data_IF_799965232368
#
_entry.id   IF_799965232368
#
_cell.length_a   1.000
_cell.length_b   1.000
_cell.length_c   1.000
_cell.angle_alpha   90.00
_cell.angle_beta   90.00
_cell.angle_gamma   90.00
#
_symmetry.space_group_name_H-M   'P 1'
#
loop_
_entity.id
_entity.type
_entity.pdbx_description
1 polymer ?
#
# COMPACT_ATOMS: atom_id res chain seq x y z
N UNK A 1 -17.86 -22.05 -7.73
CA UNK A 1 -18.45 -20.90 -7.52
C UNK A 1 -19.22 -20.79 -8.93
N UNK A 2 -20.57 -21.08 -8.75
CA UNK A 2 -21.45 -20.50 -9.66
C UNK A 2 -21.18 -19.49 -10.63
N UNK A 3 -21.17 -19.35 -11.71
CA UNK A 3 -20.99 -18.29 -12.56
C UNK A 3 -21.87 -16.70 -12.57
N UNK A 4 -23.27 -17.09 -12.09
CA UNK A 4 -24.15 -16.27 -11.57
C UNK A 4 -23.06 -15.36 -9.81
N UNK A 5 -23.01 -16.25 -8.89
CA UNK A 5 -22.29 -15.67 -8.17
C UNK A 5 -20.78 -14.53 -8.04
N UNK A 6 -20.12 -15.09 -9.14
CA UNK A 6 -18.83 -14.34 -9.87
C UNK A 6 -19.12 -12.97 -10.60
N UNK A 7 -20.52 -12.64 -11.39
CA UNK A 7 -21.04 -11.85 -11.67
C UNK A 7 -21.27 -10.75 -10.60
N UNK A 8 -22.46 -11.39 -10.01
CA UNK A 8 -22.39 -10.02 -9.01
C UNK A 8 -21.43 -10.23 -8.17
N UNK A 9 -20.20 -10.06 -8.10
CA UNK A 9 -19.26 -10.08 -7.25
C UNK A 9 -18.46 -9.26 -8.19
N UNK A 10 -18.68 -9.04 -8.90
CA UNK A 10 -17.67 -8.67 -10.01
C UNK A 10 -18.62 -6.84 -10.23
N UNK A 11 -20.08 -7.02 -10.30
CA UNK A 11 -20.64 -5.59 -10.31
C UNK A 11 -20.76 -4.82 -9.17
N UNK A 12 -20.19 -5.81 -7.45
CA UNK A 12 -19.87 -5.11 -6.73
C UNK A 12 -18.87 -4.03 -6.93
N UNK A 13 -17.88 -5.21 -6.91
CA UNK A 13 -16.13 -4.67 -7.55
C UNK A 13 -15.72 -3.56 -8.23
N UNK A 14 -16.53 -3.77 -9.16
CA UNK A 14 -16.96 -2.43 -10.33
C UNK A 14 -17.90 -1.29 -9.76
N UNK A 15 -18.99 -1.10 -8.80
CA UNK A 15 -19.59 -0.30 -7.98
C UNK A 15 -18.64 0.67 -7.20
N UNK A 16 -17.21 -0.28 -6.10
CA UNK A 16 -16.84 -0.42 -5.22
C UNK A 16 -15.29 0.91 -6.46
N UNK A 17 -15.13 0.51 -7.55
CA UNK A 17 -13.43 1.18 -7.95
C UNK A 17 -14.05 1.86 -9.40
N UNK A 18 -15.56 2.40 -9.52
CA UNK A 18 -15.58 2.64 -10.63
C UNK A 18 -14.78 3.65 -11.41
N UNK A 19 -13.84 4.35 -11.26
CA UNK A 19 -12.67 5.31 -11.97
C UNK A 19 -11.51 4.24 -12.38
N UNK A 20 -11.38 2.98 -11.91
CA UNK A 20 -10.33 2.08 -12.33
C UNK A 20 -10.83 0.83 -13.64
N UNK A 21 -11.99 0.40 -12.93
CA UNK A 21 -12.81 -0.71 -13.28
C UNK A 21 -14.07 -0.62 -14.65
N UNK A 22 -13.92 -1.19 -15.91
CA UNK A 22 -14.90 -1.08 -16.47
C UNK A 22 -16.17 -1.68 -16.24
N UNK A 23 -17.33 -2.40 -16.66
CA UNK A 23 -18.29 -3.52 -16.06
C UNK A 23 -18.29 -4.66 -17.21
N UNK A 24 -17.24 -4.91 -17.68
CA UNK A 24 -16.86 -6.28 -18.20
C UNK A 24 -15.94 -7.03 -17.98
N UNK A 25 -15.78 -6.51 -16.35
CA UNK A 25 -15.05 -7.78 -15.58
C UNK A 25 -15.69 -9.14 -15.73
N UNK A 26 -17.24 -9.68 -15.86
CA UNK A 26 -17.39 -10.51 -15.52
C UNK A 26 -16.57 -11.68 -16.76
N UNK A 27 -16.97 -11.49 -18.17
CA UNK A 27 -16.26 -12.03 -19.23
C UNK A 27 -14.85 -12.25 -18.81
N UNK A 28 -13.89 -11.06 -18.29
CA UNK A 28 -12.60 -11.14 -18.75
C UNK A 28 -12.12 -12.23 -17.32
N UNK A 29 -13.22 -12.29 -15.90
CA UNK A 29 -12.90 -13.34 -15.17
C UNK A 29 -13.28 -14.77 -15.29
N UNK A 30 -14.14 -14.84 -16.63
CA UNK A 30 -14.20 -16.37 -17.04
C UNK A 30 -12.73 -16.80 -18.20
N UNK A 31 -12.33 -16.31 -18.95
CA UNK A 31 -11.41 -16.03 -19.68
C UNK A 31 -10.23 -16.40 -18.85
N UNK A 32 -9.90 -15.47 -17.82
CA UNK A 32 -8.78 -15.43 -16.88
C UNK A 32 -8.29 -17.03 -16.03
N UNK A 33 -10.39 -17.27 -15.85
CA UNK A 33 -9.72 -18.34 -14.94
C UNK A 33 -9.62 -19.77 -16.19
N UNK A 34 -9.99 -19.86 -17.20
CA UNK A 34 -9.75 -20.94 -18.65
C UNK A 34 -8.38 -20.89 -18.55
N UNK A 35 -7.63 -19.87 -18.69
CA UNK A 35 -5.83 -19.61 -18.72
C UNK A 35 -5.24 -19.81 -17.54
N UNK A 36 -5.80 -20.06 -16.67
CA UNK A 36 -4.94 -20.46 -15.11
C UNK A 36 -5.65 -21.93 -15.12
N UNK A 37 -6.11 -22.37 -15.34
CA UNK A 37 -6.89 -23.89 -15.41
C UNK A 37 -5.67 -24.75 -16.54
N UNK A 38 -5.33 -23.94 -17.57
CA UNK A 38 -4.85 -24.58 -19.09
C UNK A 38 -3.43 -24.45 -18.61
N UNK A 39 -2.76 -23.40 -17.43
CA UNK A 39 -1.13 -23.26 -17.35
C UNK A 39 -1.18 -24.59 -15.97
N UNK A 40 -0.69 -25.49 -16.64
CA UNK A 40 -0.20 -26.18 -15.34
C UNK A 40 1.20 -25.80 -14.93
N UNK A 41 -0.15 -25.12 -13.35
CA UNK A 41 0.68 -24.29 -12.41
C UNK A 41 0.95 -25.25 -11.50
N UNK A 42 1.92 -26.18 -11.71
CA UNK A 42 2.82 -26.85 -10.46
C UNK A 42 2.83 -26.26 -9.04
N UNK A 43 2.10 -26.46 -8.02
CA UNK A 43 2.32 -25.99 -6.45
C UNK A 43 2.43 -24.38 -6.30
N UNK A 44 1.01 -24.32 -5.35
CA UNK A 44 1.30 -23.05 -5.10
C UNK A 44 0.16 -21.84 -5.63
N UNK A 45 -1.14 -22.08 -5.76
CA UNK A 45 -1.59 -20.46 -6.00
C UNK A 45 -1.09 -19.07 -5.25
N UNK A 46 -0.45 -18.83 -5.36
CA UNK A 46 0.19 -17.52 -5.25
C UNK A 46 -0.51 -16.03 -5.85
N UNK A 47 -1.31 -15.52 -5.17
CA UNK A 47 -1.52 -14.42 -5.91
C UNK A 47 -0.65 -13.78 -6.72
N UNK A 48 0.73 -13.45 -6.63
CA UNK A 48 1.74 -13.27 -7.31
C UNK A 48 2.47 -14.06 -8.17
N UNK A 49 1.79 -15.32 -8.39
CA UNK A 49 2.02 -16.29 -9.36
C UNK A 49 1.00 -15.97 -10.69
N UNK A 50 -0.09 -15.68 -10.63
CA UNK A 50 -1.30 -15.01 -11.33
C UNK A 50 -0.79 -14.02 -12.18
N UNK A 51 -0.09 -13.00 -11.55
CA UNK A 51 0.44 -11.35 -11.80
C UNK A 51 1.81 -12.14 -12.69
N UNK A 52 2.75 -13.28 -12.60
CA UNK A 52 3.88 -13.14 -13.22
C UNK A 52 3.03 -14.40 -14.39
N UNK A 53 1.98 -14.70 -14.49
CA UNK A 53 1.43 -15.35 -15.56
C UNK A 53 0.92 -14.42 -16.87
N UNK A 54 0.26 -13.38 -16.00
CA UNK A 54 -0.31 -12.73 -17.07
C UNK A 54 0.78 -11.53 -17.25
N UNK A 55 2.20 -11.55 -16.71
CA UNK A 55 3.11 -10.66 -17.49
C UNK A 55 3.75 -12.18 -18.50
N UNK A 56 3.91 -12.85 -18.27
CA UNK A 56 4.40 -13.99 -18.84
C UNK A 56 3.86 -14.18 -20.24
N UNK A 57 2.92 -14.48 -20.34
CA UNK A 57 1.68 -14.33 -21.29
C UNK A 57 1.94 -13.03 -22.19
N UNK A 58 2.14 -12.11 -22.02
CA UNK A 58 1.81 -10.67 -22.38
C UNK A 58 0.29 -10.46 -22.74
N UNK A 59 -0.77 -10.79 -21.49
CA UNK A 59 -2.38 -10.49 -21.89
C UNK A 59 -2.79 -9.37 -20.86
N UNK A 60 -2.13 -8.65 -20.35
CA UNK A 60 -2.31 -7.13 -20.07
C UNK A 60 -2.93 -6.38 -20.49
N UNK A 61 -2.77 -6.16 -21.80
CA UNK A 61 -3.60 -5.58 -22.79
C UNK A 61 -4.71 -6.04 -23.47
N UNK A 62 -4.98 -7.84 -23.01
CA UNK A 62 -6.58 -8.10 -23.50
C UNK A 62 -6.83 -8.40 -21.99
N UNK A 63 -6.43 -8.28 -21.07
CA UNK A 63 -7.11 -8.48 -19.61
C UNK A 63 -6.92 -7.39 -18.61
N UNK A 64 -7.21 -6.14 -19.20
CA UNK A 64 -7.00 -4.98 -18.35
C UNK A 64 -7.68 -5.13 -17.02
N UNK A 65 -8.99 -5.04 -16.90
CA UNK A 65 -9.49 -5.22 -16.04
C UNK A 65 -8.99 -5.78 -14.58
N UNK A 66 -8.77 -7.51 -15.03
CA UNK A 66 -7.91 -8.47 -14.56
C UNK A 66 -6.39 -7.65 -13.70
N UNK A 67 -5.95 -7.51 -14.47
CA UNK A 67 -4.44 -6.64 -14.46
C UNK A 67 -4.68 -5.79 -13.36
N UNK A 68 -5.53 -4.77 -13.36
CA UNK A 68 -5.35 -3.83 -12.50
C UNK A 68 -6.33 -3.85 -11.50
N UNK A 69 -6.83 -5.57 -11.17
CA UNK A 69 -7.96 -5.73 -9.94
C UNK A 69 -6.51 -6.63 -9.07
N UNK A 70 -5.67 -7.64 -9.95
CA UNK A 70 -4.76 -8.15 -9.42
C UNK A 70 -3.35 -6.80 -8.83
N UNK A 71 -3.30 -6.46 -9.67
CA UNK A 71 -2.10 -5.28 -9.25
C UNK A 71 -2.97 -4.20 -7.76
N UNK A 72 -4.68 -3.93 -8.09
CA UNK A 72 -4.77 -3.13 -6.41
C UNK A 72 -4.87 -4.39 -5.05
N UNK A 73 -4.62 -5.23 -5.83
CA UNK A 73 -5.17 -6.35 -4.52
C UNK A 73 -3.46 -6.66 -4.05
N UNK A 74 -2.63 -6.72 -4.73
CA UNK A 74 -1.23 -7.11 -4.50
C UNK A 74 -0.52 -5.72 -3.75
N UNK A 75 -1.19 -4.61 -4.44
CA UNK A 75 -0.92 -3.43 -3.31
C UNK A 75 -1.05 -3.26 -1.82
N UNK A 76 -3.12 -3.47 -1.91
CA UNK A 76 -3.32 -3.93 -0.50
C UNK A 76 -2.21 -4.93 0.20
N UNK A 77 -2.30 -5.66 -0.09
CA UNK A 77 -1.44 -6.98 0.57
C UNK A 77 0.12 -6.34 1.14
N UNK A 78 0.71 -5.45 0.01
CA UNK A 78 1.67 -5.40 0.49
C UNK A 78 1.63 -3.60 1.66
N UNK A 79 0.90 -3.04 1.63
CA UNK A 79 0.59 -2.11 2.20
C UNK A 79 -0.18 -2.68 3.64
N UNK A 80 -0.82 -3.54 3.85
CA UNK A 80 -1.34 -4.04 5.20
C UNK A 80 -0.19 -4.85 6.26
N UNK A 81 0.58 -5.50 5.04
CA UNK A 81 1.97 -6.19 5.86
C UNK A 81 2.92 -4.81 6.43
N UNK A 82 3.79 -3.85 5.23
CA UNK A 82 3.79 -2.84 5.82
C UNK A 82 3.26 -1.77 6.54
N UNK A 83 1.91 -1.60 6.93
CA UNK A 83 1.38 -1.11 7.84
C UNK A 83 1.94 -1.76 9.27
N UNK A 84 1.24 -3.02 9.46
CA UNK A 84 1.59 -4.15 10.25
C UNK A 84 3.20 -3.98 11.03
N UNK A 85 3.81 -3.95 9.89
CA UNK A 85 5.19 -4.13 10.47
C UNK A 85 5.53 -3.00 11.00
N UNK A 86 5.04 -1.49 10.67
CA UNK A 86 5.71 -0.37 10.88
C UNK A 86 4.48 0.17 12.44
N UNK A 87 3.38 -0.21 12.36
CA UNK A 87 2.70 -0.67 14.03
C UNK A 87 3.57 -1.05 14.87
N UNK A 88 3.50 -2.30 14.61
CA UNK A 88 4.24 -3.20 15.46
C UNK A 88 5.68 -2.87 15.92
N UNK A 89 6.13 -2.12 15.50
CA UNK A 89 7.84 -1.39 15.63
C UNK A 89 6.95 0.00 16.85
N UNK A 90 5.77 0.52 16.16
CA UNK A 90 5.33 1.98 16.66
C UNK A 90 5.19 1.46 18.23
N UNK A 91 4.54 0.08 18.69
CA UNK A 91 4.08 -0.56 19.73
C UNK A 91 5.70 -0.77 20.61
N UNK A 92 6.57 -0.62 20.41
CA UNK A 92 7.73 -1.32 20.91
C UNK A 92 8.16 0.37 21.43
N UNK A 93 8.08 1.59 20.19
CA UNK A 93 8.48 2.93 20.75
C UNK A 93 7.67 3.43 21.60
N UNK A 94 6.67 3.38 21.45
CA UNK A 94 5.51 3.88 22.38
C UNK A 94 5.60 3.22 23.55
N UNK A 95 5.96 2.04 23.80
CA UNK A 95 5.71 1.25 25.27
C UNK A 95 7.24 2.07 25.46
N UNK A 96 8.22 2.02 25.26
CA UNK A 96 9.59 2.16 25.91
C UNK A 96 9.25 3.59 26.16
N UNK A 97 8.60 4.64 25.32
CA UNK A 97 8.99 6.39 25.63
C UNK A 97 7.31 6.74 26.33
N UNK A 98 6.43 6.00 26.42
CA UNK A 98 5.46 6.30 27.26
C UNK A 98 5.53 6.50 28.47
N UNK A 99 6.85 6.54 28.83
CA UNK A 99 6.98 7.15 30.49
C UNK A 99 7.12 8.60 30.17
N UNK A 100 7.36 8.92 29.73
CA UNK A 100 7.52 10.92 28.85
C UNK A 100 7.05 11.19 28.01
N UNK A 101 6.65 10.72 26.75
CA UNK A 101 6.38 11.25 25.67
C UNK A 101 4.69 11.50 25.39
N UNK A 102 4.56 12.75 25.11
CA UNK A 102 3.28 12.91 24.49
C UNK A 102 2.62 12.40 23.12
N UNK A 103 1.44 12.33 23.01
CA UNK A 103 0.60 11.85 21.48
C UNK A 103 1.21 12.87 20.67
N UNK A 104 0.78 14.22 20.32
CA UNK A 104 1.59 14.99 19.54
C UNK A 104 3.02 14.62 18.89
N UNK A 105 3.49 14.21 19.75
CA UNK A 105 5.52 14.22 19.68
C UNK A 105 5.52 12.85 18.85
N UNK A 106 4.62 12.10 18.89
CA UNK A 106 4.55 10.69 18.68
C UNK A 106 4.38 10.82 17.42
N UNK A 107 3.15 11.33 16.59
CA UNK A 107 2.72 11.72 15.74
C UNK A 107 3.33 12.21 14.49
N UNK A 108 4.32 13.35 15.20
CA UNK A 108 5.17 14.05 14.35
C UNK A 108 6.82 13.36 14.33
N UNK A 109 6.91 12.04 14.99
CA UNK A 109 8.39 11.19 15.42
C UNK A 109 8.03 10.19 14.43
N UNK A 110 6.41 9.30 14.11
CA UNK A 110 6.12 8.68 13.31
C UNK A 110 6.24 9.33 11.43
N UNK A 111 5.66 10.41 12.10
CA UNK A 111 5.62 11.30 10.33
C UNK A 111 7.52 11.80 9.99
N UNK A 112 7.69 11.67 10.46
CA UNK A 112 9.56 12.23 10.02
C UNK A 112 10.37 10.85 9.66
N UNK A 113 9.85 9.32 10.22
CA UNK A 113 10.24 7.81 10.22
C UNK A 113 10.03 7.51 8.92
N UNK A 114 8.77 7.72 8.65
CA UNK A 114 7.71 7.13 7.04
C UNK A 114 8.08 7.96 6.01
N UNK A 115 8.72 9.53 6.07
CA UNK A 115 9.40 10.76 5.14
C UNK A 115 11.18 10.57 5.60
N UNK A 116 11.66 9.51 6.00
CA UNK A 116 12.85 9.58 6.62
C UNK A 116 14.15 9.67 5.38
N UNK A 117 13.54 9.16 4.20
CA UNK A 117 14.15 9.08 2.70
C UNK A 117 14.18 10.37 2.29
N UNK A 118 12.90 11.31 2.44
CA UNK A 118 12.84 12.66 2.42
C UNK A 118 14.31 13.24 3.82
N UNK A 119 14.16 13.01 4.27
CA UNK A 119 15.32 13.80 5.50
C UNK A 119 16.27 13.81 5.20
N UNK A 120 16.63 12.61 4.68
CA UNK A 120 18.21 12.40 4.74
C UNK A 120 18.24 13.51 3.34
N UNK A 121 17.60 13.62 2.23
CA UNK A 121 17.98 15.45 1.06
C UNK A 121 17.86 16.43 2.53
N UNK A 122 17.31 16.81 3.28
CA UNK A 122 17.32 17.75 3.83
C UNK A 122 18.69 18.10 4.89
N UNK A 123 18.87 19.23 4.77
CA UNK A 123 20.36 19.59 5.80
C UNK A 123 19.65 19.83 7.14
N UNK A 124 19.77 19.30 8.00
CA UNK A 124 19.51 19.04 9.00
C UNK A 124 20.01 20.28 9.70
N UNK A 125 21.21 20.48 9.74
CA UNK A 125 21.92 21.71 10.05
C UNK A 125 21.64 22.85 9.83
N UNK A 126 20.90 23.20 8.53
CA UNK A 126 20.54 24.54 8.25
C UNK A 126 19.00 24.09 8.36
N UNK A 127 18.56 23.96 8.58
CA UNK A 127 16.97 23.77 9.53
C UNK A 127 16.88 24.19 10.86
N UNK A 128 18.13 23.15 11.20
CA UNK A 128 18.47 24.06 13.14
C UNK A 128 18.93 25.17 13.31
N UNK A 129 19.49 25.88 12.03
CA UNK A 129 20.16 27.29 12.21
C UNK A 129 19.05 28.42 11.63
N UNK A 130 18.14 27.63 11.12
CA UNK A 130 16.93 28.59 10.47
C UNK A 130 16.11 28.77 11.97
N UNK A 131 15.65 27.47 12.30
CA UNK A 131 14.93 27.37 13.79
C UNK A 131 15.60 28.66 14.94
N UNK A 132 16.46 28.12 15.52
CA UNK A 132 17.69 28.91 15.85
C UNK A 132 17.06 30.37 15.40
N UNK A 133 17.65 31.11 14.62
CA UNK A 133 17.87 32.15 14.00
C UNK A 133 16.03 32.72 14.23
N UNK A 134 14.59 32.20 14.31
CA UNK A 134 13.69 32.23 13.72
C UNK A 134 13.30 32.34 15.63
N UNK A 135 13.75 32.13 16.51
CA UNK A 135 13.45 31.39 18.00
C UNK A 135 14.31 32.86 18.57
N UNK A 136 13.94 34.13 18.53
CA UNK A 136 14.28 35.55 19.01
C UNK A 136 14.13 35.17 20.21
N UNK A 137 13.53 34.86 21.55
CA UNK A 137 13.33 34.61 22.75
C UNK A 137 14.05 33.68 23.88
N UNK A 138 15.28 34.11 23.93
CA UNK A 138 15.15 33.91 25.20
C UNK A 138 15.67 35.01 26.00
N UNK A 139 14.87 35.53 27.01
CA UNK A 139 14.91 36.81 27.74
C UNK A 139 15.90 36.37 28.73
N UNK A 140 17.06 36.83 28.81
CA UNK A 140 18.18 36.92 30.10
C UNK A 140 17.78 37.95 30.89
N UNK A 141 16.81 37.09 32.07
CA UNK A 141 16.58 37.50 33.53
C UNK A 141 18.04 37.67 34.06
N UNK A 142 18.28 38.67 34.36
CA UNK A 142 19.48 39.10 35.17
C UNK A 142 19.08 39.30 36.96
#
# INVERSE_FOLDING_TARGET
MEPNEVRISCDRLAQTYVDDITTDIGDEMIQFRHIVMNADMDEQKSEHAFYKLLLRLDIQDTLPNIEAILRIYLCMMISNCSGERSFSKLKLVKNYLRSTMGQDRLVYLVRLASESYILRTINVKETIAKFVRGKKRRVFIH
#
